data_IF_597741675483
#
_entry.id   IF_597741675483
#
_cell.length_a   1.000
_cell.length_b   1.000
_cell.length_c   1.000
_cell.angle_alpha   90.00
_cell.angle_beta   90.00
_cell.angle_gamma   90.00
#
_symmetry.space_group_name_H-M   'P 1'
#
loop_
_entity.id
_entity.type
_entity.pdbx_description
1 polymer ?
#
# COMPACT_ATOMS: atom_id res chain seq x y z
N UNK A 1 -25.81 21.65 -1.16
CA UNK A 1 -26.15 20.02 -1.13
C UNK A 1 -25.22 19.89 -0.84
N UNK A 2 -24.40 18.92 -1.85
CA UNK A 2 -22.90 18.54 -1.90
C UNK A 2 -21.96 18.67 -0.33
N UNK A 3 -21.59 20.02 -0.52
CA UNK A 3 -20.57 20.52 0.51
C UNK A 3 -21.42 20.35 1.86
N UNK A 4 -22.78 20.39 2.63
CA UNK A 4 -23.22 19.99 3.23
C UNK A 4 -23.60 18.83 3.42
N UNK A 5 -23.38 17.89 2.70
CA UNK A 5 -23.30 16.36 3.12
C UNK A 5 -22.37 15.92 3.43
N UNK A 6 -21.19 16.61 2.39
CA UNK A 6 -19.74 16.10 3.09
C UNK A 6 -19.17 16.66 4.71
N UNK A 7 -19.71 18.23 4.92
CA UNK A 7 -19.69 18.42 5.96
C UNK A 7 -20.12 17.51 7.53
N UNK A 8 -21.82 17.13 6.94
CA UNK A 8 -22.38 16.00 7.81
C UNK A 8 -21.54 14.36 8.03
N UNK A 9 -21.24 13.89 6.68
CA UNK A 9 -20.47 12.80 6.33
C UNK A 9 -19.12 13.23 8.19
N UNK A 10 -18.30 14.19 6.93
CA UNK A 10 -17.50 14.29 8.34
C UNK A 10 -17.75 14.63 9.69
N UNK A 11 -18.73 15.52 9.75
CA UNK A 11 -18.93 15.15 11.67
C UNK A 11 -19.85 13.84 12.34
N UNK A 12 -19.91 13.17 11.34
CA UNK A 12 -20.98 12.00 12.09
C UNK A 12 -19.40 11.27 12.07
N UNK A 13 -18.65 10.79 11.09
CA UNK A 13 -17.18 9.97 11.58
C UNK A 13 -16.50 10.32 12.32
N UNK A 14 -16.55 12.38 13.03
CA UNK A 14 -15.86 12.91 14.19
C UNK A 14 -16.73 11.94 15.50
N UNK A 15 -17.64 11.70 15.51
CA UNK A 15 -18.34 10.87 16.36
C UNK A 15 -18.69 9.67 16.47
N UNK A 16 -17.48 8.61 15.53
CA UNK A 16 -17.22 7.40 15.22
C UNK A 16 -18.05 6.39 15.03
N UNK A 17 -19.16 7.29 14.02
CA UNK A 17 -20.42 6.68 13.01
C UNK A 17 -19.60 5.66 12.11
N UNK A 18 -19.23 4.72 11.43
CA UNK A 18 -18.85 3.99 10.60
C UNK A 18 -19.56 4.21 9.40
N UNK A 19 -18.69 4.05 7.98
CA UNK A 19 -19.05 4.22 6.69
C UNK A 19 -20.42 3.66 6.60
N UNK A 20 -21.10 2.82 6.78
CA UNK A 20 -21.74 1.34 6.35
C UNK A 20 -23.08 2.18 7.60
N UNK A 21 -23.03 2.36 8.29
CA UNK A 21 -24.15 3.25 9.49
C UNK A 21 -24.19 4.85 8.60
N UNK A 22 -23.25 5.19 8.21
CA UNK A 22 -23.81 6.45 7.95
C UNK A 22 -24.31 7.07 6.31
N UNK A 23 -23.98 5.49 5.85
CA UNK A 23 -24.67 5.67 3.97
C UNK A 23 -26.53 4.54 4.86
N UNK A 24 -26.68 3.99 5.57
CA UNK A 24 -28.20 3.84 5.89
C UNK A 24 -28.83 4.77 6.13
N UNK A 25 -28.44 5.64 7.18
CA UNK A 25 -29.06 6.91 7.66
C UNK A 25 -29.27 7.58 6.59
N UNK A 26 -28.20 8.13 5.52
CA UNK A 26 -28.22 8.93 4.30
C UNK A 26 -29.46 8.49 3.38
N UNK A 27 -29.23 6.77 3.21
CA UNK A 27 -30.60 6.76 2.21
C UNK A 27 -31.99 6.55 2.92
N UNK A 28 -32.09 6.19 4.48
CA UNK A 28 -32.68 6.29 4.73
C UNK A 28 -33.79 7.65 4.96
N UNK A 29 -33.13 8.76 4.85
CA UNK A 29 -33.42 9.79 5.55
C UNK A 29 -33.90 10.38 3.62
N UNK A 30 -33.95 9.89 2.88
CA UNK A 30 -34.37 9.84 1.13
C UNK A 30 -33.14 10.59 0.08
N UNK A 31 -31.94 10.92 0.70
CA UNK A 31 -31.09 10.55 -0.18
C UNK A 31 -30.88 10.16 -1.25
N UNK A 32 -30.87 10.65 -2.42
CA UNK A 32 -30.23 9.75 -4.03
C UNK A 32 -28.99 9.12 -3.76
N UNK A 33 -29.44 7.82 -3.95
CA UNK A 33 -28.06 6.93 -3.90
C UNK A 33 -26.64 7.87 -4.76
N UNK A 34 -26.75 8.01 -5.95
CA UNK A 34 -25.88 8.23 -6.51
C UNK A 34 -25.02 9.95 -6.06
N UNK A 35 -25.85 10.48 -5.07
CA UNK A 35 -25.21 11.90 -4.80
C UNK A 35 -24.81 11.15 -3.25
N UNK A 36 -24.97 10.12 -2.29
CA UNK A 36 -24.51 9.32 -1.24
C UNK A 36 -22.85 9.13 -1.88
N UNK A 37 -22.69 8.38 -2.75
CA UNK A 37 -21.44 7.65 -3.25
C UNK A 37 -20.66 8.66 -3.87
N UNK A 38 -21.40 9.46 -4.67
CA UNK A 38 -20.42 11.16 -5.21
C UNK A 38 -19.58 11.32 -3.85
N UNK A 39 -20.57 11.78 -2.75
CA UNK A 39 -19.69 12.18 -1.80
C UNK A 39 -18.70 11.23 -1.07
N UNK A 40 -19.25 10.08 -0.76
CA UNK A 40 -18.08 8.98 -0.59
C UNK A 40 -17.10 9.05 -1.04
N UNK A 41 -17.38 9.03 -2.23
CA UNK A 41 -15.52 8.67 -3.28
C UNK A 41 -15.03 10.04 -2.98
N UNK A 42 -15.49 11.14 -2.86
CA UNK A 42 -14.53 13.04 -2.75
C UNK A 42 -14.04 12.85 -1.37
N UNK A 43 -14.41 11.74 -0.04
CA UNK A 43 -13.75 12.21 0.84
C UNK A 43 -13.36 10.60 1.13
N UNK A 44 -12.74 9.71 0.27
CA UNK A 44 -12.20 9.04 0.31
C UNK A 44 -10.78 9.47 0.05
N UNK A 45 -9.59 9.92 0.41
CA UNK A 45 -8.67 10.14 -0.08
C UNK A 45 -8.37 9.30 -1.16
N UNK A 46 -8.76 8.52 -2.69
CA UNK A 46 -8.01 7.35 -3.06
C UNK A 46 -6.49 7.88 -3.45
N UNK A 47 -5.84 6.90 -3.07
CA UNK A 47 -4.83 6.67 -2.95
C UNK A 47 -3.91 7.72 -4.27
N UNK A 48 -3.58 9.11 -4.16
CA UNK A 48 -3.16 9.79 -5.01
C UNK A 48 -1.85 9.69 -5.57
N UNK A 49 -1.12 8.55 -6.07
CA UNK A 49 -0.17 8.95 -6.42
C UNK A 49 0.28 10.33 -7.35
N UNK A 50 1.08 11.06 -6.79
CA UNK A 50 1.61 12.07 -7.60
C UNK A 50 1.77 12.00 -9.09
N UNK A 51 2.66 10.98 -8.93
CA UNK A 51 3.31 10.47 -10.19
C UNK A 51 2.78 8.96 -11.07
N UNK A 52 2.61 8.89 -12.00
CA UNK A 52 2.32 7.28 -12.56
C UNK A 52 3.24 6.96 -13.39
N UNK A 53 3.97 5.50 -13.28
CA UNK A 53 4.66 4.70 -13.84
C UNK A 53 4.03 3.93 -15.14
N UNK A 54 3.68 3.45 -16.11
CA UNK A 54 3.52 2.43 -17.27
C UNK A 54 4.77 1.46 -17.01
N UNK A 55 4.27 0.57 -16.50
CA UNK A 55 5.42 -1.29 -16.84
C UNK A 55 5.17 -2.09 -17.29
N UNK A 56 5.16 -2.47 -18.32
CA UNK A 56 4.83 -3.50 -19.42
C UNK A 56 5.72 -4.86 -19.05
N UNK A 57 4.70 -5.62 -18.50
CA UNK A 57 5.36 -7.22 -17.81
C UNK A 57 4.89 -7.95 -18.60
N UNK A 58 5.92 -9.70 -18.51
CA UNK A 58 5.40 -10.77 -19.50
C UNK A 58 4.49 -11.47 -18.32
N UNK A 59 3.39 -12.18 -18.52
CA UNK A 59 2.37 -12.90 -18.46
C UNK A 59 2.81 -13.86 -17.00
N UNK A 60 4.24 -14.13 -17.38
CA UNK A 60 4.92 -15.09 -16.04
C UNK A 60 5.28 -14.07 -15.20
N UNK A 61 5.72 -13.33 -15.43
CA UNK A 61 6.45 -12.15 -14.45
C UNK A 61 4.96 -11.84 -13.38
N UNK A 62 4.04 -11.27 -13.74
CA UNK A 62 2.89 -10.97 -13.68
C UNK A 62 2.35 -12.18 -12.38
N UNK A 63 2.60 -12.99 -12.82
CA UNK A 63 1.80 -14.38 -11.95
C UNK A 63 2.66 -14.37 -10.74
N UNK A 64 4.01 -14.26 -11.15
CA UNK A 64 4.69 -14.47 -10.25
C UNK A 64 4.78 -13.16 -8.47
N UNK A 65 4.25 -12.11 -9.07
CA UNK A 65 4.22 -11.09 -7.98
C UNK A 65 2.59 -11.07 -7.44
N UNK A 66 2.08 -11.73 -8.35
CA UNK A 66 1.19 -12.05 -7.76
C UNK A 66 0.54 -12.83 -6.32
N UNK A 67 0.91 -13.76 -6.27
CA UNK A 67 1.68 -14.97 -5.54
C UNK A 67 2.24 -14.18 -4.21
N UNK A 68 3.17 -13.98 -5.05
CA UNK A 68 4.33 -12.49 -3.86
C UNK A 68 3.67 -11.70 -2.95
N UNK A 69 2.59 -10.71 -3.59
CA UNK A 69 1.17 -10.04 -3.19
C UNK A 69 0.57 -10.75 -2.04
N UNK A 70 -0.27 -11.59 -2.57
CA UNK A 70 -0.79 -12.38 -1.32
C UNK A 70 -0.42 -13.45 -0.45
N UNK A 71 1.20 -13.32 -0.58
CA UNK A 71 1.76 -14.11 0.32
C UNK A 71 2.07 -12.59 1.61
N UNK A 72 2.20 -11.60 0.98
CA UNK A 72 3.00 -10.40 1.75
C UNK A 72 1.18 -9.34 2.18
N UNK A 73 -0.43 -10.30 2.11
CA UNK A 73 -0.97 -9.22 1.96
C UNK A 73 -0.95 -8.12 1.92
N UNK A 74 -0.30 -8.08 0.21
CA UNK A 74 -0.78 -6.38 -0.05
C UNK A 74 -1.37 -6.32 -1.49
N UNK A 75 -2.00 -5.20 -1.78
CA UNK A 75 -2.19 -5.39 -3.49
C UNK A 75 -1.33 -5.71 -4.38
N UNK A 76 -1.16 -5.54 -5.50
CA UNK A 76 -0.25 -6.31 -6.87
C UNK A 76 0.52 -4.91 -6.63
N UNK A 77 -0.25 -3.59 -6.41
CA UNK A 77 0.69 -2.17 -6.78
C UNK A 77 1.09 -2.16 -5.80
N UNK A 78 0.60 -2.37 -4.33
CA UNK A 78 1.73 -2.20 -3.13
C UNK A 78 2.58 -2.79 -2.91
N UNK A 79 2.75 -4.25 -3.58
CA UNK A 79 3.76 -5.08 -4.21
C UNK A 79 4.84 -4.48 -4.98
N UNK A 80 4.39 -4.28 -5.96
CA UNK A 80 5.07 -3.45 -7.03
C UNK A 80 6.30 -2.13 -6.24
N UNK A 81 5.51 -1.12 -5.40
CA UNK A 81 5.94 -0.03 -5.05
C UNK A 81 6.39 -0.41 -4.07
N UNK A 82 6.53 -1.40 -3.22
CA UNK A 82 7.16 -2.13 -1.88
C UNK A 82 8.56 -2.59 -2.28
N UNK A 83 8.39 -3.00 -3.33
CA UNK A 83 9.72 -3.56 -4.47
C UNK A 83 10.75 -2.58 -4.69
N UNK A 84 10.18 -1.40 -5.52
CA UNK A 84 10.83 -0.38 -5.94
C UNK A 84 11.59 0.23 -4.77
N UNK A 85 10.71 0.49 -3.99
CA UNK A 85 11.40 1.52 -2.35
C UNK A 85 12.42 0.68 -1.69
N UNK A 86 12.44 -0.84 -1.62
CA UNK A 86 13.62 -1.54 -1.29
C UNK A 86 14.44 -1.45 -2.46
N UNK A 87 14.26 -1.51 -3.70
CA UNK A 87 15.53 -1.39 -4.40
C UNK A 87 16.20 -0.15 -4.29
N UNK A 88 15.70 1.22 -3.74
CA UNK A 88 15.72 2.24 -4.00
C UNK A 88 16.75 2.36 -2.53
N UNK A 89 16.04 1.98 -1.47
CA UNK A 89 16.63 2.60 -0.38
C UNK A 89 17.34 1.44 0.26
N UNK A 90 17.54 0.17 0.10
CA UNK A 90 18.89 -0.11 0.57
C UNK A 90 20.19 0.31 -0.20
N UNK A 91 21.12 0.79 0.22
CA UNK A 91 22.17 1.15 -0.07
C UNK A 91 22.87 -0.07 -0.30
N UNK A 92 23.41 -0.31 -1.64
CA UNK A 92 24.39 -1.43 -1.87
C UNK A 92 25.67 -1.25 -0.41
N UNK A 93 25.25 -2.58 -0.16
CA UNK A 93 26.51 -2.35 1.46
C UNK A 93 27.89 -2.74 0.42
N UNK A 94 28.37 -1.14 0.34
CA UNK A 94 29.75 -1.36 0.05
C UNK A 94 30.51 -2.53 1.07
N UNK A 95 30.52 -3.81 0.63
CA UNK A 95 31.34 -4.45 1.10
C UNK A 95 32.75 -3.72 1.44
N UNK A 96 32.66 -3.84 2.69
CA UNK A 96 33.84 -3.92 3.63
C UNK A 96 34.41 -4.59 3.04
N UNK A 97 35.70 -4.75 2.26
CA UNK A 97 36.08 -6.00 1.75
C UNK A 97 37.39 -6.59 3.12
N UNK A 98 36.11 -7.73 3.22
CA UNK A 98 36.71 -8.23 4.94
C UNK A 98 38.48 -8.05 4.42
N UNK A 99 39.12 -7.57 5.81
CA UNK A 99 40.25 -7.73 5.79
C UNK A 99 40.85 -9.16 5.48
N UNK A 100 41.73 -9.24 4.72
CA UNK A 100 42.30 -10.93 3.70
C UNK A 100 42.58 -11.68 5.39
N UNK A 101 43.18 -11.09 6.47
CA UNK A 101 43.60 -12.43 7.46
C UNK A 101 41.96 -12.30 8.16
N UNK A 102 40.71 -11.40 8.10
CA UNK A 102 39.42 -12.19 9.02
C UNK A 102 38.91 -13.26 7.77
N UNK A 103 39.50 -13.43 6.73
CA UNK A 103 38.91 -14.11 5.40
C UNK A 103 39.47 -15.04 5.66
N UNK A 104 41.41 -15.02 5.89
CA UNK A 104 41.83 -16.68 6.56
C UNK A 104 41.72 -16.92 7.52
N UNK A 105 40.84 -16.62 8.55
CA UNK A 105 40.65 -17.03 9.93
C UNK A 105 39.30 -17.31 10.09
N UNK A 106 38.43 -16.71 8.91
CA UNK A 106 37.30 -17.56 9.08
C UNK A 106 37.32 -18.65 8.04
N UNK A 107 37.87 -19.21 7.18
CA UNK A 107 38.26 -20.32 6.21
C UNK A 107 38.83 -21.13 7.33
N UNK A 108 39.48 -20.98 8.35
CA UNK A 108 40.62 -22.13 9.16
C UNK A 108 39.98 -22.26 10.41
N UNK A 109 39.00 -21.32 10.68
CA UNK A 109 38.44 -21.26 12.07
C UNK A 109 37.21 -22.54 11.70
N UNK A 110 37.93 -24.12 11.97
CA UNK A 110 36.78 -24.97 11.96
C UNK A 110 36.33 -24.60 13.11
N UNK A 111 34.62 -23.90 12.83
CA UNK A 111 33.53 -24.58 13.95
C UNK A 111 33.19 -25.68 13.64
N UNK A 112 33.70 -26.74 14.65
CA UNK A 112 32.58 -27.92 14.90
C UNK A 112 31.26 -27.55 14.72
N UNK A 113 30.54 -28.23 13.53
CA UNK A 113 29.20 -28.31 13.77
C UNK A 113 28.92 -29.17 14.78
#
# INVERSE_FOLDING_TARGET
MTQELIKFILEARRRGLGNAKIREALLGNGWPLNIVEKAFAELEPGYRAKNKVCIYLDSEIMARLEKRAKTNMLTLSEQIEDILRRSALIPKKSGEKEKLDDLLVSLFSRKKR
#
